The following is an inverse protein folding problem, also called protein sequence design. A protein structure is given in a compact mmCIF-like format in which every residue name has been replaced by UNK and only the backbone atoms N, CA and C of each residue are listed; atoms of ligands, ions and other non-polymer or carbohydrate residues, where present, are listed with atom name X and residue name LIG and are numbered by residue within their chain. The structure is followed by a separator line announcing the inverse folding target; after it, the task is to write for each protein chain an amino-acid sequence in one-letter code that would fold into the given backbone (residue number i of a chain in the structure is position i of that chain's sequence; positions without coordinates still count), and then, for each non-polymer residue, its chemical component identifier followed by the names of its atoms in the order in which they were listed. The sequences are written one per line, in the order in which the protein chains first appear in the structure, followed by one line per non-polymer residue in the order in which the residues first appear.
data_IF_149483899510
#
_entry.id   IF_149483899510
#
_cell.length_a   1.000
_cell.length_b   1.000
_cell.length_c   1.000
_cell.angle_alpha   90.00
_cell.angle_beta   90.00
_cell.angle_gamma   90.00
#
_symmetry.space_group_name_H-M   'P 1'
#
loop_
_entity.id
_entity.type
_entity.pdbx_description
1 polymer ?
#
# COMPACT_ATOMS: atom_id res chain seq x y z
N UNK A 1 -5.87 -10.86 7.83
CA UNK A 1 -5.47 -10.16 7.94
C UNK A 1 -6.18 -8.88 8.66
N UNK A 2 -7.28 -8.95 8.21
CA UNK A 2 -8.63 -7.55 8.33
C UNK A 2 -8.11 -7.36 9.70
N UNK A 3 -8.06 -8.36 10.91
CA UNK A 3 -8.24 -8.35 11.95
C UNK A 3 -7.38 -8.03 12.91
N UNK A 4 -5.98 -7.93 12.44
CA UNK A 4 -4.88 -7.86 12.92
C UNK A 4 -4.58 -6.51 13.34
N UNK A 5 -5.08 -6.01 11.91
CA UNK A 5 -5.12 -4.57 11.74
C UNK A 5 -5.41 -3.62 13.05
N UNK A 6 -6.72 -3.72 13.62
CA UNK A 6 -6.96 -2.97 14.65
C UNK A 6 -6.85 -3.82 16.02
N UNK A 7 -6.66 -5.30 15.94
CA UNK A 7 -6.42 -5.76 17.64
C UNK A 7 -5.02 -5.40 17.70
N UNK A 8 -4.16 -5.33 16.73
CA UNK A 8 -2.77 -5.00 17.66
C UNK A 8 -2.36 -3.96 18.35
N UNK A 9 -3.13 -3.21 17.11
CA UNK A 9 -3.11 -1.51 17.93
C UNK A 9 -3.94 -1.10 19.29
N UNK A 10 -4.98 -2.13 19.16
CA UNK A 10 -5.78 -2.06 20.57
C UNK A 10 -5.20 -2.87 22.37
N UNK A 11 -4.65 -3.93 21.79
CA UNK A 11 -3.85 -4.36 22.56
C UNK A 11 -2.74 -3.37 23.00
N UNK A 12 -1.95 -2.98 22.03
CA UNK A 12 -0.65 -2.34 22.28
C UNK A 12 -1.07 -0.68 23.24
N UNK A 13 -2.60 -0.26 22.61
CA UNK A 13 -3.08 0.81 23.64
C UNK A 13 -3.01 0.71 24.91
N UNK A 14 -4.02 -0.66 25.37
CA UNK A 14 -4.26 -0.62 26.53
C UNK A 14 -3.01 -1.07 27.17
N UNK A 15 -2.07 -2.10 26.81
CA UNK A 15 -0.51 -1.88 27.65
C UNK A 15 -0.07 -0.61 27.83
N UNK A 16 -0.14 0.59 27.08
CA UNK A 16 0.07 1.35 27.28
C UNK A 16 -0.56 2.35 28.33
N UNK A 17 -1.95 1.99 27.94
CA UNK A 17 -2.43 3.03 29.31
C UNK A 17 -2.22 2.57 30.85
N UNK A 18 -1.89 1.45 31.04
CA UNK A 18 -1.26 0.45 32.31
C UNK A 18 0.06 1.53 32.15
N UNK A 19 1.12 1.26 31.62
CA UNK A 19 2.40 1.10 31.95
C UNK A 19 3.32 2.02 31.60
N UNK A 20 2.36 2.78 30.59
CA UNK A 20 3.44 4.04 29.76
C UNK A 20 3.08 5.71 30.19
N UNK A 21 3.96 6.36 30.72
CA UNK A 21 3.05 7.57 31.50
C UNK A 21 3.52 8.84 30.22
N UNK A 22 2.33 9.82 29.93
CA UNK A 22 2.37 11.09 28.61
C UNK A 22 3.58 11.36 28.74
N UNK A 23 4.50 11.15 29.50
CA UNK A 23 5.77 12.54 29.38
C UNK A 23 6.67 11.38 28.46
N UNK A 24 6.41 10.51 28.80
CA UNK A 24 7.17 9.53 27.49
C UNK A 24 7.01 9.79 26.06
N UNK A 25 6.04 10.32 25.95
CA UNK A 25 5.48 10.47 24.54
C UNK A 25 5.80 11.76 24.37
N UNK A 26 5.82 12.76 25.02
CA UNK A 26 5.96 14.05 25.09
C UNK A 26 7.69 14.53 24.86
N UNK A 27 8.13 13.54 25.51
CA UNK A 27 9.61 13.51 25.46
C UNK A 27 10.46 12.52 23.51
N UNK A 28 9.27 12.10 23.48
CA UNK A 28 9.65 11.37 21.92
C UNK A 28 9.15 11.89 21.00
N UNK A 29 8.03 12.88 21.02
CA UNK A 29 7.52 14.09 19.96
C UNK A 29 8.58 14.21 18.53
N UNK A 30 9.26 15.28 19.03
CA UNK A 30 10.19 15.38 17.94
C UNK A 30 10.30 14.51 16.55
N UNK A 31 11.23 13.06 17.16
CA UNK A 31 11.14 11.76 16.65
C UNK A 31 10.09 11.05 15.70
N UNK A 32 9.11 11.41 16.91
CA UNK A 32 7.39 10.79 16.31
C UNK A 32 7.13 11.79 15.08
N UNK A 33 7.05 13.02 15.20
CA UNK A 33 6.99 13.70 13.91
C UNK A 33 7.86 13.52 12.92
N UNK A 34 9.41 13.58 13.60
CA UNK A 34 10.01 13.28 12.08
C UNK A 34 9.83 11.87 11.66
N UNK A 35 9.72 10.84 12.41
CA UNK A 35 9.17 9.54 11.69
C UNK A 35 7.96 9.73 10.63
N UNK A 36 6.65 10.09 11.47
CA UNK A 36 5.38 10.02 10.53
C UNK A 36 5.95 11.04 9.36
N UNK A 37 6.39 12.30 9.54
CA UNK A 37 6.25 13.19 8.14
C UNK A 37 7.36 12.42 7.10
N UNK A 38 8.19 11.52 7.35
CA UNK A 38 8.77 10.88 6.83
C UNK A 38 8.17 9.59 6.13
N UNK A 39 7.18 9.03 7.01
CA UNK A 39 6.35 7.93 6.26
C UNK A 39 5.05 8.71 5.38
N UNK A 40 5.00 9.85 5.66
CA UNK A 40 3.61 10.53 5.04
C UNK A 40 4.35 11.28 3.46
N UNK A 41 5.50 11.78 3.52
CA UNK A 41 6.26 12.22 2.41
C UNK A 41 6.86 10.71 1.12
N UNK A 42 6.85 9.46 1.96
CA UNK A 42 6.97 8.29 1.18
C UNK A 42 5.99 8.09 0.38
N UNK A 43 4.36 8.39 1.71
CA UNK A 43 3.52 7.50 0.97
C UNK A 43 2.92 8.49 -0.29
N UNK A 44 3.04 10.14 -0.25
CA UNK A 44 2.83 10.83 -1.47
C UNK A 44 3.68 10.49 -2.64
N UNK A 45 5.09 10.13 -2.34
CA UNK A 45 5.63 9.89 -3.55
C UNK A 45 5.45 8.15 -4.20
N UNK A 46 4.59 7.17 -3.02
CA UNK A 46 3.69 6.46 -3.87
C UNK A 46 3.08 6.76 -4.59
N UNK A 47 1.98 7.54 -4.41
CA UNK A 47 0.76 7.77 -5.02
C UNK A 47 1.04 7.72 -6.68
N UNK A 48 1.82 8.76 -7.18
CA UNK A 48 2.45 9.34 -8.83
C UNK A 48 3.14 7.69 -9.49
N UNK A 49 3.70 7.24 -8.62
CA UNK A 49 4.18 5.97 -9.17
C UNK A 49 3.44 4.49 -9.22
N UNK A 50 2.20 4.91 -8.72
CA UNK A 50 1.34 3.99 -8.93
C UNK A 50 0.51 4.12 -10.20
N UNK A 51 0.20 5.60 -10.56
CA UNK A 51 -0.62 6.13 -11.59
C UNK A 51 -0.15 5.69 -13.14
N UNK A 52 1.34 6.07 -13.04
CA UNK A 52 2.17 5.71 -14.02
C UNK A 52 1.91 4.08 -14.15
N UNK A 53 1.57 3.15 -13.68
CA UNK A 53 1.63 1.89 -13.88
C UNK A 53 0.36 1.53 -15.04
N UNK A 54 -0.57 2.65 -15.28
CA UNK A 54 -1.74 2.05 -16.05
C UNK A 54 -1.04 2.52 -17.71
N UNK A 55 0.46 3.19 -17.84
CA UNK A 55 0.80 3.68 -19.35
C UNK A 55 1.05 1.95 -19.85
N UNK A 56 0.98 0.89 -19.42
CA UNK A 56 1.59 -0.03 -20.59
C UNK A 56 0.28 -0.71 -21.65
N UNK A 57 1.25 0.12 -22.63
CA UNK A 57 0.63 0.19 -23.98
C UNK A 57 -0.19 -1.43 -24.71
N UNK A 58 -0.12 -2.05 -24.04
CA UNK A 58 -0.22 -3.13 -25.01
C UNK A 58 -1.61 -4.20 -24.19
N UNK A 59 -2.24 -3.56 -22.76
CA UNK A 59 -3.44 -4.09 -22.30
C UNK A 59 -4.68 -4.67 -23.33
N UNK A 60 -4.76 -5.36 -23.11
CA UNK A 60 -6.54 -5.88 -23.64
C UNK A 60 -7.41 -4.78 -22.76
N UNK A 61 -8.99 -4.20 -23.35
CA UNK A 61 -10.08 -4.04 -22.26
C UNK A 61 -9.89 -4.62 -21.13
N UNK A 62 -10.17 -5.98 -20.88
CA UNK A 62 -10.95 -6.90 -19.59
C UNK A 62 -9.29 -6.70 -18.55
N UNK A 63 -8.27 -7.09 -19.48
CA UNK A 63 -7.13 -6.40 -18.33
C UNK A 63 -6.61 -5.32 -17.76
N UNK A 64 -7.23 -3.95 -18.82
CA UNK A 64 -6.90 -2.68 -18.44
C UNK A 64 -7.85 -2.51 -17.26
N UNK A 65 -9.24 -2.74 -17.67
CA UNK A 65 -10.44 -2.66 -16.51
C UNK A 65 -10.32 -3.34 -14.94
N UNK A 66 -9.32 -4.51 -15.29
CA UNK A 66 -9.18 -5.46 -13.78
C UNK A 66 -8.14 -4.68 -13.43
N UNK A 67 -6.97 -4.40 -14.30
CA UNK A 67 -6.15 -3.10 -13.33
C UNK A 67 -5.82 -2.24 -12.89
N UNK A 68 -7.05 -1.27 -13.61
CA UNK A 68 -7.65 0.23 -12.93
C UNK A 68 -8.79 0.03 -11.63
N UNK A 69 -9.43 -1.05 -11.33
CA UNK A 69 -10.34 -1.74 -10.53
C UNK A 69 -9.43 -1.95 -9.02
N UNK A 70 -8.47 -2.82 -9.49
CA UNK A 70 -7.31 -3.09 -8.08
C UNK A 70 -6.25 -2.10 -7.95
N UNK A 71 -6.47 -0.95 -9.08
CA UNK A 71 -5.29 0.35 -8.53
C UNK A 71 -6.24 1.47 -7.90
N UNK A 72 -7.09 1.38 -7.99
CA UNK A 72 -8.58 2.43 -7.52
C UNK A 72 -8.53 2.09 -5.56
N UNK A 73 -8.82 0.50 -5.66
CA UNK A 73 -8.83 -0.02 -4.31
C UNK A 73 -7.31 0.13 -3.15
N UNK A 74 -5.82 -0.03 -4.54
CA UNK A 74 -4.81 0.19 -3.51
C UNK A 74 -4.92 1.77 -3.36
N UNK A 75 -5.10 2.93 -3.82
CA UNK A 75 -5.42 3.83 -4.35
C UNK A 75 -6.17 4.48 -2.44
N UNK A 76 -7.13 4.00 -2.76
CA UNK A 76 -7.77 4.56 -1.34
C UNK A 76 -7.37 4.39 -0.53
N UNK A 77 -6.71 2.96 -0.43
CA UNK A 77 -6.08 2.51 0.90
C UNK A 77 -5.20 3.03 1.33
N UNK A 78 -4.30 3.71 0.45
CA UNK A 78 -3.39 4.70 0.12
C UNK A 78 -4.00 6.30 0.97
N UNK A 79 -4.64 6.65 0.24
CA UNK A 79 -5.33 7.94 0.98
C UNK A 79 -5.87 7.91 2.26
N UNK A 80 -6.57 6.84 2.60
CA UNK A 80 -6.96 6.58 3.88
C UNK A 80 -5.93 6.22 4.95
N UNK A 81 -4.35 5.38 4.49
CA UNK A 81 -3.20 5.42 5.00
C UNK A 81 -2.63 6.98 5.93
N UNK A 82 -2.42 7.70 4.15
CA UNK A 82 -2.18 8.97 4.45
C UNK A 82 -3.13 10.14 5.77
N UNK A 83 -4.33 9.68 5.68
CA UNK A 83 -5.38 10.36 6.31
C UNK A 83 -5.04 9.90 7.72
N UNK A 84 -4.91 8.93 8.02
CA UNK A 84 -4.36 8.11 9.80
C UNK A 84 -3.26 8.88 9.94
N UNK A 85 -2.07 9.00 9.29
CA UNK A 85 -0.66 9.38 9.22
C UNK A 85 -0.72 10.90 9.98
N UNK A 86 -1.83 11.72 8.81
CA UNK A 86 -1.75 13.02 8.93
C UNK A 86 -2.46 13.30 10.39
N UNK A 87 -3.81 12.54 10.44
CA UNK A 87 -4.24 12.89 11.76
C UNK A 87 -3.27 12.13 13.19
N UNK A 88 -2.52 11.14 13.19
CA UNK A 88 -1.77 10.67 14.16
C UNK A 88 -0.94 12.16 14.16
N UNK A 89 -0.24 12.11 13.35
CA UNK A 89 0.23 14.12 13.54
C UNK A 89 0.00 15.09 14.28
N UNK A 90 -1.54 15.18 13.41
CA UNK A 90 -2.16 16.13 14.43
C UNK A 90 -2.53 15.84 15.68
N UNK A 91 -2.59 14.28 16.45
CA UNK A 91 -2.70 13.81 17.79
C UNK A 91 -1.66 14.30 18.71
N UNK A 92 -0.78 13.99 17.74
CA UNK A 92 0.86 13.85 18.72
C UNK A 92 1.14 15.56 18.51
N UNK A 93 0.75 16.78 18.01
CA UNK A 93 0.90 18.06 17.86
C UNK A 93 -0.21 18.69 19.16
N UNK A 94 -1.45 17.83 19.37
CA UNK A 94 -2.19 18.46 20.31
C UNK A 94 -1.57 18.43 21.70
N UNK A 95 -1.71 16.38 21.76
CA UNK A 95 -0.90 16.30 23.21
C UNK A 95 0.60 16.88 23.66
N UNK A 96 0.95 17.25 22.37
CA UNK A 96 2.67 17.87 23.06
C UNK A 96 1.99 19.75 23.20
N UNK A 97 0.82 20.23 22.83
CA UNK A 97 0.83 21.26 23.29
C UNK A 97 -0.28 21.63 24.74
N UNK A 98 -0.42 19.93 25.13
CA UNK A 98 -1.53 19.88 26.58
C UNK A 98 -0.49 19.65 27.86
N UNK A 99 1.38 19.54 27.20
CA UNK A 99 1.81 19.19 27.98
C UNK A 99 1.99 20.81 29.33
N UNK A 100 1.72 21.49 29.44
CA UNK A 100 2.23 23.23 29.60
C UNK A 100 0.38 23.81 30.76
N UNK A 101 -0.63 22.18 30.80
CA UNK A 101 -1.97 22.52 31.17
C UNK A 101 -2.00 21.29 32.16
N UNK A 102 -2.72 21.39 33.66
CA UNK A 102 -2.84 20.34 33.93
C UNK A 102 -3.77 20.16 33.59
N UNK A 103 -3.32 18.13 33.37
CA UNK A 103 -4.21 17.51 33.21
C UNK A 103 -4.96 16.51 34.03
N UNK A 104 -5.31 18.17 35.11
CA UNK A 104 -6.70 17.49 36.54
C UNK A 104 -7.66 17.96 35.76
N UNK A 105 -8.89 17.50 35.48
CA UNK A 105 -10.23 18.32 35.36
C UNK A 105 -10.74 18.09 36.70
N UNK A 106 -10.30 19.11 37.59
CA UNK A 106 -11.69 19.42 38.59
C UNK A 106 -13.13 19.76 38.44
N UNK A 107 -13.59 18.32 38.99
CA UNK A 107 -14.92 18.21 38.46
C UNK A 107 -15.81 18.92 39.64
N UNK A 108 -16.50 20.21 39.54
CA UNK A 108 -17.19 20.96 40.63
C UNK A 108 -18.02 20.13 41.53
N UNK A 109 -18.37 20.08 42.80
CA UNK A 109 -18.65 19.25 43.42
C UNK A 109 -20.05 18.86 43.19
N UNK A 110 -20.58 17.58 43.25
CA UNK A 110 -21.86 17.55 43.27
C UNK A 110 -22.13 16.93 44.57
N UNK A 111 -22.35 17.58 45.29
CA UNK A 111 -22.54 17.41 46.55
C UNK A 111 -21.51 16.73 47.77
N UNK A 112 -21.50 15.68 48.43
CA UNK A 112 -20.83 15.18 49.60
C UNK A 112 -19.83 13.87 49.01
N UNK A 113 -19.76 14.04 47.92
CA UNK A 113 -19.05 13.13 47.36
C UNK A 113 -18.22 13.83 46.57
N UNK A 114 -16.88 13.83 47.42
CA UNK A 114 -15.47 14.10 46.40
C UNK A 114 -15.24 12.92 45.39
N UNK A 115 -15.66 13.34 44.21
CA UNK A 115 -15.31 12.46 42.86
C UNK A 115 -13.81 12.89 43.03
N UNK A 116 -12.73 12.62 43.04
CA UNK A 116 -11.38 12.99 43.50
C UNK A 116 -10.67 13.27 41.53
N UNK A 117 -9.60 13.82 41.35
CA UNK A 117 -9.31 14.49 39.96
C UNK A 117 -9.12 13.08 39.12
N UNK A 118 -9.62 13.11 38.04
CA UNK A 118 -9.52 12.46 36.94
C UNK A 118 -8.50 13.12 35.95
N UNK A 119 -7.23 12.10 36.60
CA UNK A 119 -6.05 12.08 35.50
C UNK A 119 -6.33 11.42 33.81
N UNK A 120 -6.48 12.05 32.90
CA UNK A 120 -6.79 12.04 31.82
C UNK A 120 -5.32 11.49 30.87
N UNK A 121 -4.21 11.54 31.75
CA UNK A 121 -2.89 11.41 30.68
C UNK A 121 -2.73 9.76 30.27
N UNK A 122 -3.37 8.76 31.48
CA UNK A 122 -3.12 7.39 30.19
C UNK A 122 -4.39 7.13 29.41
N UNK A 123 -5.46 8.11 29.28
CA UNK A 123 -6.16 7.85 28.18
C UNK A 123 -5.47 8.74 27.21
N UNK A 124 -5.12 9.74 27.24
CA UNK A 124 -4.37 9.98 26.10
C UNK A 124 -3.13 9.18 25.73
N UNK A 125 -2.36 8.99 26.53
CA UNK A 125 -0.92 7.91 26.28
C UNK A 125 -1.84 7.07 25.80
N UNK A 126 -2.75 6.25 25.79
CA UNK A 126 -3.48 4.86 25.09
C UNK A 126 -3.38 5.55 23.57
N UNK A 127 -4.54 6.60 23.75
CA UNK A 127 -5.13 6.95 21.61
C UNK A 127 -3.82 7.21 21.19
N UNK A 128 -2.49 7.29 21.84
CA UNK A 128 -1.12 8.13 20.96
C UNK A 128 -0.81 6.70 20.96
N UNK A 129 -0.23 5.59 21.63
CA UNK A 129 -0.20 4.29 21.31
C UNK A 129 -0.83 3.86 20.07
N UNK A 130 -2.30 3.77 20.49
CA UNK A 130 -3.49 3.36 19.23
C UNK A 130 -3.15 3.67 17.70
N UNK A 131 -2.76 5.11 17.54
CA UNK A 131 -2.37 5.69 16.82
C UNK A 131 -1.46 5.57 15.76
N UNK A 132 -0.17 5.24 16.53
CA UNK A 132 1.20 5.07 16.50
C UNK A 132 0.93 3.71 15.72
N UNK A 133 0.69 2.92 16.32
CA UNK A 133 0.90 1.44 16.35
C UNK A 133 -0.24 0.85 14.87
N UNK A 134 -1.41 1.68 15.07
CA UNK A 134 -1.92 1.91 13.64
C UNK A 134 -1.69 2.01 12.93
N UNK A 135 -0.89 2.94 12.55
CA UNK A 135 -0.10 3.75 11.22
C UNK A 135 0.89 2.60 10.51
N UNK A 136 1.31 2.25 11.44
CA UNK A 136 2.45 0.98 11.65
C UNK A 136 2.08 -0.37 10.96
N UNK A 137 0.93 -1.15 11.49
CA UNK A 137 0.85 -1.79 11.08
C UNK A 137 -0.14 -2.20 9.92
N UNK A 138 -0.99 -0.92 9.82
CA UNK A 138 -1.35 -0.69 8.49
C UNK A 138 -0.04 -0.39 7.07
N UNK A 139 0.84 0.36 7.66
CA UNK A 139 2.29 0.29 6.64
C UNK A 139 2.58 -1.30 6.22
N UNK A 140 2.80 -2.21 6.84
CA UNK A 140 2.91 -3.69 6.51
C UNK A 140 2.11 -4.04 5.48
N UNK A 141 0.86 -3.91 5.93
CA UNK A 141 -0.11 -3.92 4.54
C UNK A 141 0.17 -3.41 3.34
N UNK A 142 0.26 -2.13 3.08
CA UNK A 142 0.58 -1.48 2.43
C UNK A 142 1.82 -2.17 1.15
N UNK A 143 3.17 -3.00 1.74
CA UNK A 143 3.95 -3.37 1.35
C UNK A 143 3.44 -4.81 0.79
N UNK A 144 2.17 -5.36 0.88
CA UNK A 144 1.66 -6.50 0.99
C UNK A 144 0.98 -5.94 -0.57
N UNK A 145 0.16 -4.59 -0.21
CA UNK A 145 0.15 -3.97 -1.95
C UNK A 145 0.33 -3.75 -2.78
N UNK A 146 1.49 -3.20 -2.51
CA UNK A 146 2.80 -2.90 -3.60
C UNK A 146 3.40 -4.22 -4.10
N UNK A 147 3.50 -5.09 -3.26
CA UNK A 147 4.08 -6.25 -4.19
C UNK A 147 3.22 -7.01 -4.81
N UNK A 148 1.92 -7.11 -4.37
CA UNK A 148 1.04 -7.36 -5.59
C UNK A 148 0.48 -7.12 -6.59
N UNK A 149 0.71 -5.68 -6.68
CA UNK A 149 0.24 -4.87 -8.03
C UNK A 149 1.80 -5.33 -8.85
N UNK A 150 3.31 -4.83 -8.13
CA UNK A 150 4.26 -5.45 -8.77
C UNK A 150 3.88 -6.66 -9.64
N UNK A 151 3.17 -8.15 -8.73
CA UNK A 151 3.18 -9.11 -9.43
C UNK A 151 1.86 -9.16 -10.63
N UNK A 152 0.99 -8.43 -10.58
CA UNK A 152 -0.01 -8.20 -11.57
C UNK A 152 0.72 -7.90 -12.82
N UNK A 153 1.52 -6.62 -12.63
CA UNK A 153 1.76 -5.66 -13.83
C UNK A 153 2.88 -6.86 -14.80
N UNK A 154 4.05 -7.55 -13.87
CA UNK A 154 4.75 -8.53 -14.30
C UNK A 154 3.88 -9.53 -15.30
N UNK A 155 3.18 -10.41 -15.14
CA UNK A 155 2.06 -11.04 -15.49
C UNK A 155 1.57 -10.15 -16.40
N UNK A 156 0.98 -9.22 -16.31
CA UNK A 156 0.52 -8.96 -17.75
C UNK A 156 1.20 -8.58 -19.04
N UNK A 157 2.72 -7.82 -18.67
CA UNK A 157 3.75 -7.56 -19.39
C UNK A 157 4.00 -9.23 -19.99
N UNK A 158 4.17 -10.04 -19.32
CA UNK A 158 4.57 -11.34 -20.01
C UNK A 158 3.47 -12.14 -20.77
N UNK A 159 1.79 -11.40 -20.60
CA UNK A 159 0.95 -12.15 -21.48
C UNK A 159 1.31 -11.22 -22.83
N UNK A 160 1.25 -9.79 -22.31
CA UNK A 160 1.50 -9.24 -23.49
C UNK A 160 2.51 -9.46 -24.38
N UNK A 161 4.15 -9.14 -24.02
CA UNK A 161 5.00 -10.05 -24.64
C UNK A 161 4.24 -11.55 -25.30
N UNK A 162 4.35 -12.48 -24.56
CA UNK A 162 3.57 -13.91 -25.76
C UNK A 162 2.66 -13.68 -26.79
N UNK A 163 1.67 -12.40 -26.27
CA UNK A 163 0.93 -12.16 -27.60
C UNK A 163 1.38 -11.72 -28.91
N UNK A 164 2.71 -10.62 -28.59
CA UNK A 164 2.94 -10.08 -29.46
C UNK A 164 4.52 -11.08 -30.07
N UNK A 165 5.00 -11.89 -29.18
CA UNK A 165 5.39 -13.12 -30.16
C UNK A 165 4.88 -14.15 -31.02
N UNK A 166 3.94 -14.55 -30.60
CA UNK A 166 2.42 -15.49 -31.47
C UNK A 166 2.31 -14.47 -32.39
N UNK A 167 2.21 -12.95 -32.13
CA UNK A 167 1.56 -12.50 -33.68
C UNK A 167 3.00 -12.89 -34.66
N UNK A 168 3.64 -12.22 -34.16
CA UNK A 168 5.15 -12.47 -35.08
C UNK A 168 5.27 -13.33 -35.77
N UNK A 169 5.18 -14.85 -35.04
CA UNK A 169 5.28 -16.07 -35.30
C UNK A 169 4.30 -16.42 -36.68
N UNK A 170 3.41 -16.04 -36.21
CA UNK A 170 1.47 -15.96 -37.38
C UNK A 170 2.17 -14.86 -38.59
N UNK A 171 2.66 -13.60 -38.37
CA UNK A 171 2.77 -13.43 -39.61
C UNK A 171 4.31 -13.39 -40.47
N UNK A 172 5.18 -14.31 -39.76
CA UNK A 172 6.29 -15.39 -40.51
C UNK A 172 5.60 -16.51 -41.13
N UNK A 173 5.27 -17.08 -40.84
CA UNK A 173 4.28 -18.22 -41.13
C UNK A 173 3.74 -17.98 -42.13
N UNK A 174 2.22 -16.74 -42.14
CA UNK A 174 1.87 -16.30 -43.58
C UNK A 174 2.61 -16.25 -44.48
N UNK A 175 3.62 -15.09 -44.26
CA UNK A 175 4.86 -14.62 -45.27
C UNK A 175 5.46 -15.69 -45.61
N UNK A 176 5.61 -17.00 -45.39
CA UNK A 176 6.00 -17.98 -46.19
C UNK A 176 5.15 -18.85 -46.49
N UNK A 177 4.82 -18.24 -47.86
CA UNK A 177 4.15 -19.20 -48.78
C UNK A 177 5.65 -19.99 -49.32
N UNK A 178 5.41 -21.47 -48.99
CA UNK A 178 6.36 -21.84 -49.40
C UNK A 178 6.33 -21.47 -51.12
N UNK A 179 7.61 -21.03 -51.74
CA UNK A 179 7.34 -21.26 -52.85
C UNK A 179 7.04 -22.79 -53.86
N UNK A 180 5.67 -22.75 -54.80
CA UNK A 180 5.09 -23.43 -55.48
C UNK A 180 6.57 -24.21 -56.10
N UNK A 181 6.87 -25.77 -55.67
CA UNK A 181 8.02 -26.72 -56.07
C UNK A 181 8.56 -26.64 -57.36
N UNK A 182 8.85 -25.81 -57.79
CA UNK A 182 9.90 -25.42 -58.98
C UNK A 182 10.90 -26.75 -59.61
N UNK A 183 10.37 -27.47 -59.59
CA UNK A 183 11.21 -29.00 -59.84
C UNK A 183 10.28 -29.66 -60.81
N UNK A 184 10.65 -29.25 -62.04
CA UNK A 184 9.93 -30.17 -63.02
C UNK A 184 9.98 -31.77 -62.62
N UNK A 185 8.88 -32.33 -62.89
CA UNK A 185 8.95 -33.86 -63.18
C UNK A 185 9.98 -35.03 -63.54
N UNK A 186 10.76 -34.70 -64.18
CA UNK A 186 11.84 -35.25 -64.65
C UNK A 186 13.49 -34.68 -64.10
N UNK A 187 13.57 -34.14 -63.14
CA UNK A 187 14.75 -33.24 -62.48
C UNK A 187 14.96 -34.73 -61.40
N UNK A 188 15.97 -35.61 -62.16
CA UNK A 188 16.77 -36.74 -61.63
C UNK A 188 16.53 -37.87 -61.82
N UNK A 189 15.69 -38.12 -62.88
CA UNK A 189 15.55 -39.32 -64.10
C UNK A 189 17.08 -39.43 -64.21
N UNK A 190 17.50 -40.73 -64.17
CA UNK A 190 19.08 -41.06 -64.87
C UNK A 190 18.32 -41.67 -65.90
N UNK A 191 19.08 -41.39 -67.00
CA UNK A 191 18.80 -41.75 -68.26
C UNK A 191 19.74 -42.89 -68.40
N UNK A 192 19.74 -44.44 -68.79
CA UNK A 192 20.49 -45.61 -68.88
C UNK A 192 20.95 -45.18 -70.18
N UNK A 193 22.12 -45.46 -70.54
CA UNK A 193 22.58 -45.27 -72.29
C UNK A 193 22.18 -47.02 -72.68
N UNK A 194 21.95 -47.19 -73.74
CA UNK A 194 22.07 -48.09 -74.65
C UNK A 194 23.10 -48.79 -74.92
#
# INVERSE_FOLDING_TARGET
MKWVGIILPTIIAIASFIWMPLSVWIQMNQGLLVFLGLLAAALVQIIPVTANFLQSDRLTPIEAERLSAQLGKQQLYWIGLLASTVAAVVLVVIISALDKKPTEIEIPKLGRLDIGTIDIAPGLSALVAFAISFVLVKMFGLFQGVISLQKLRSELVINAAKRAAAEQVKQASSEVSLPQQLVPDDYGKIIRPH
#
